data_IF_066766405049
#
_entry.id   IF_066766405049
#
_cell.length_a   1.000
_cell.length_b   1.000
_cell.length_c   1.000
_cell.angle_alpha   90.00
_cell.angle_beta   90.00
_cell.angle_gamma   90.00
#
_symmetry.space_group_name_H-M   'P 1'
#
loop_
_entity.id
_entity.type
_entity.pdbx_description
1 polymer ?
#
# COMPACT_ATOMS: atom_id res chain seq x y z
N UNK A 1 6.78 22.01 27.68
CA UNK A 1 6.08 21.72 26.52
C UNK A 1 6.45 20.87 25.64
N UNK A 2 5.02 20.37 25.28
CA UNK A 2 5.40 18.65 24.14
C UNK A 2 5.48 19.34 22.88
N UNK A 3 6.47 18.46 22.23
CA UNK A 3 7.10 18.35 20.98
C UNK A 3 5.61 18.38 19.78
N UNK A 4 4.78 17.51 20.48
CA UNK A 4 3.41 17.84 19.48
C UNK A 4 3.11 18.77 19.53
N UNK A 5 3.51 20.13 19.46
CA UNK A 5 2.44 21.25 19.27
C UNK A 5 3.30 22.15 18.52
N UNK A 6 4.49 21.80 17.68
CA UNK A 6 5.52 22.21 16.33
C UNK A 6 4.67 21.86 15.23
N UNK A 7 3.81 20.35 15.09
CA UNK A 7 3.51 20.10 13.97
C UNK A 7 2.24 20.26 13.18
N UNK A 8 1.82 21.26 13.94
CA UNK A 8 0.33 21.82 13.31
C UNK A 8 -0.09 22.50 11.76
N UNK A 9 1.60 22.48 11.07
CA UNK A 9 1.40 23.47 9.68
C UNK A 9 1.67 22.08 8.81
N UNK A 10 2.20 21.59 8.79
CA UNK A 10 2.31 20.39 7.48
C UNK A 10 2.06 19.61 7.40
N UNK A 11 2.34 20.39 5.78
CA UNK A 11 0.98 19.73 5.04
C UNK A 11 1.76 18.22 3.90
N UNK A 12 1.33 17.23 4.36
CA UNK A 12 2.21 15.90 3.07
C UNK A 12 2.05 15.99 2.14
N UNK A 13 2.32 15.86 1.68
CA UNK A 13 1.75 15.60 -0.06
C UNK A 13 2.51 14.46 -0.92
N UNK A 14 1.93 12.97 -1.22
CA UNK A 14 2.14 12.11 -2.01
C UNK A 14 2.09 11.60 -3.53
N UNK A 15 2.90 11.94 -4.23
CA UNK A 15 2.31 10.76 -5.50
C UNK A 15 2.39 9.60 -5.81
N UNK A 16 1.26 9.18 -5.93
CA UNK A 16 0.76 7.33 -6.20
C UNK A 16 1.05 6.98 -7.59
N UNK A 17 1.83 5.95 -7.62
CA UNK A 17 2.04 5.66 -9.24
C UNK A 17 2.43 4.18 -9.06
N UNK A 18 1.18 3.75 -10.02
CA UNK A 18 1.53 1.92 -9.98
C UNK A 18 -0.46 1.48 -10.78
N UNK A 19 -0.66 0.05 -9.59
CA UNK A 19 -1.73 -0.69 -9.75
C UNK A 19 -2.66 -0.19 -8.17
N UNK A 20 -3.79 0.27 -8.17
CA UNK A 20 -4.67 0.37 -6.80
C UNK A 20 -5.24 -1.43 -7.29
N UNK A 21 -5.62 -1.47 -8.06
CA UNK A 21 -6.37 -3.24 -8.36
C UNK A 21 -5.62 -3.55 -9.41
N UNK A 22 -5.31 -5.28 -9.36
CA UNK A 22 -4.99 -6.05 -10.55
C UNK A 22 -5.56 -7.13 -10.96
N UNK A 23 -6.23 -7.97 -11.33
CA UNK A 23 -6.79 -9.10 -11.09
C UNK A 23 -6.68 -9.62 -12.91
N UNK A 24 -6.25 -10.78 -12.24
CA UNK A 24 -5.93 -12.27 -13.45
C UNK A 24 -6.55 -13.11 -12.82
N UNK A 25 -7.37 -13.99 -14.45
CA UNK A 25 -8.28 -15.05 -13.89
C UNK A 25 -7.35 -16.27 -14.03
N UNK A 26 -7.42 -17.25 -13.17
CA UNK A 26 -7.19 -18.84 -12.81
C UNK A 26 -8.33 -19.64 -12.77
N UNK A 27 -7.43 -20.60 -13.84
CA UNK A 27 -7.93 -22.12 -14.17
C UNK A 27 -9.58 -21.88 -14.54
N UNK A 28 -10.35 -22.77 -15.22
CA UNK A 28 -11.21 -22.74 -15.95
C UNK A 28 -12.81 -22.18 -15.42
N UNK A 29 -12.95 -22.56 -13.91
CA UNK A 29 -13.88 -21.68 -13.63
C UNK A 29 -13.32 -20.31 -13.69
N UNK A 30 -14.61 -19.30 -13.42
CA UNK A 30 -14.64 -18.19 -13.30
C UNK A 30 -14.17 -17.39 -11.97
N UNK A 31 -12.84 -18.08 -11.30
CA UNK A 31 -12.22 -17.46 -10.47
C UNK A 31 -10.92 -16.29 -10.67
N UNK A 32 -10.86 -15.49 -9.95
CA UNK A 32 -10.07 -14.73 -10.30
C UNK A 32 -9.06 -14.39 -8.79
N UNK A 33 -8.00 -14.06 -8.97
CA UNK A 33 -6.79 -13.46 -7.98
C UNK A 33 -6.96 -12.39 -8.23
N UNK A 34 -7.08 -11.44 -7.00
CA UNK A 34 -7.19 -9.78 -6.53
C UNK A 34 -5.66 -9.63 -6.16
N UNK A 35 -5.01 -8.28 -6.43
CA UNK A 35 -4.45 -7.76 -5.85
C UNK A 35 -4.84 -5.97 -5.57
N UNK A 36 -4.52 -5.45 -4.80
CA UNK A 36 -5.31 -4.31 -4.65
C UNK A 36 -4.62 -3.12 -3.15
N UNK A 37 -4.76 -1.61 -3.64
CA UNK A 37 -4.23 -0.75 -2.21
C UNK A 37 -5.74 -0.28 -2.18
N UNK A 38 -5.45 0.01 -0.91
CA UNK A 38 -6.88 0.76 -0.61
C UNK A 38 -6.38 2.17 -0.07
N UNK A 39 -6.45 3.43 -0.01
CA UNK A 39 -5.92 4.80 0.28
C UNK A 39 -6.82 5.67 0.92
N UNK A 40 -6.37 5.64 2.67
CA UNK A 40 -7.00 6.11 3.78
C UNK A 40 -6.92 7.29 3.47
N UNK A 41 -7.21 9.06 3.90
CA UNK A 41 -6.08 10.01 3.99
C UNK A 41 -7.00 11.07 5.31
N UNK A 42 -6.87 10.70 6.61
CA UNK A 42 -7.13 11.43 7.50
C UNK A 42 -8.51 10.82 7.96
N UNK A 43 -9.03 9.89 7.75
CA UNK A 43 -10.11 9.23 8.07
C UNK A 43 -11.57 8.69 6.70
N UNK A 44 -11.04 9.48 5.63
CA UNK A 44 -11.77 8.82 4.90
C UNK A 44 -11.09 8.35 3.52
N UNK A 45 -11.66 7.46 3.07
CA UNK A 45 -11.37 6.68 2.10
C UNK A 45 -11.31 7.49 0.87
N UNK A 46 -9.69 7.63 -0.10
CA UNK A 46 -10.18 7.81 -1.30
C UNK A 46 -10.38 7.04 -2.60
N UNK A 47 -11.28 7.86 -3.33
CA UNK A 47 -12.29 7.12 -4.03
C UNK A 47 -12.18 7.39 -5.53
N UNK A 48 -12.19 6.91 -6.64
CA UNK A 48 -11.79 7.07 -7.99
C UNK A 48 -10.46 8.04 -8.17
N UNK A 49 -9.54 7.46 -7.25
CA UNK A 49 -8.33 7.95 -7.71
C UNK A 49 -7.33 7.72 -8.65
N UNK A 50 -7.68 6.43 -9.60
CA UNK A 50 -7.46 6.18 -10.66
C UNK A 50 -8.09 5.39 -11.53
N UNK A 51 -7.44 5.37 -13.04
CA UNK A 51 -7.85 5.08 -14.40
C UNK A 51 -8.36 3.20 -14.19
N UNK A 52 -9.31 3.21 -15.01
CA UNK A 52 -9.93 1.75 -14.70
C UNK A 52 -9.84 1.44 -16.41
N UNK A 53 -8.74 0.22 -16.53
CA UNK A 53 -8.10 -0.45 -17.82
C UNK A 53 -8.23 -1.71 -18.19
N UNK A 54 -9.16 -2.65 -18.22
CA UNK A 54 -9.85 -3.89 -17.91
C UNK A 54 -10.20 -4.22 -17.00
N UNK A 55 -9.06 -5.04 -16.40
CA UNK A 55 -8.87 -5.73 -15.43
C UNK A 55 -8.31 -5.05 -14.24
N UNK A 56 -8.10 -3.92 -14.73
CA UNK A 56 -6.97 -3.36 -13.00
C UNK A 56 -7.54 -1.91 -13.12
N UNK A 57 -7.14 -1.21 -12.32
CA UNK A 57 -7.58 0.40 -11.81
C UNK A 57 -5.83 1.16 -11.61
N UNK A 58 -5.30 1.72 -12.58
CA UNK A 58 -3.78 2.23 -12.20
C UNK A 58 -4.06 3.55 -12.15
N UNK A 59 -3.17 3.84 -10.87
CA UNK A 59 -3.23 5.37 -10.64
C UNK A 59 -1.37 5.68 -10.85
N UNK A 60 -1.89 7.23 -11.27
CA UNK A 60 -1.03 8.53 -11.59
C UNK A 60 -1.36 9.93 -10.98
N UNK A 61 -1.61 10.13 -9.83
CA UNK A 61 -2.24 11.53 -9.09
C UNK A 61 -1.50 11.76 -8.03
N UNK A 62 -1.27 13.09 -7.53
CA UNK A 62 -1.09 13.50 -6.10
C UNK A 62 -2.12 13.93 -5.21
N UNK A 63 -1.58 13.68 -4.13
CA UNK A 63 -2.93 14.13 -3.13
C UNK A 63 -1.74 14.68 -1.98
N UNK A 64 -3.08 15.75 -1.58
CA UNK A 64 -2.39 16.32 0.11
C UNK A 64 -3.02 15.31 0.85
N UNK A 65 -2.39 15.19 2.27
CA UNK A 65 -2.84 14.73 3.63
C UNK A 65 -2.36 15.89 4.86
N UNK A 66 -3.32 15.39 5.95
CA UNK A 66 -2.94 16.92 7.12
C UNK A 66 -2.44 15.93 8.45
N UNK A 67 -2.84 14.96 8.49
CA UNK A 67 -2.49 14.06 9.87
C UNK A 67 -1.70 13.39 9.30
N UNK A 68 -2.48 11.87 8.45
CA UNK A 68 -1.96 11.00 8.22
C UNK A 68 -2.39 10.29 6.94
N UNK A 69 -1.87 9.56 5.96
CA UNK A 69 -2.08 8.97 5.08
C UNK A 69 -1.91 7.14 5.09
N UNK A 70 -3.22 6.30 5.03
CA UNK A 70 -2.89 4.78 5.47
C UNK A 70 -2.96 4.03 3.78
N UNK A 71 -2.27 3.51 4.01
CA UNK A 71 -2.25 2.30 2.62
C UNK A 71 -2.13 0.91 3.19
N UNK A 72 -3.77 0.50 2.57
CA UNK A 72 -3.86 -0.89 3.08
C UNK A 72 -3.03 -1.75 1.63
N UNK A 73 -2.50 -2.59 1.26
CA UNK A 73 -2.50 -3.35 0.26
C UNK A 73 -3.22 -5.09 1.07
N UNK A 74 -3.69 -6.08 -0.07
CA UNK A 74 -4.35 -7.08 -0.04
C UNK A 74 -4.14 -7.79 -1.06
N UNK A 75 -3.96 -8.94 -0.93
CA UNK A 75 -3.41 -10.04 -2.77
C UNK A 75 -4.58 -11.06 -1.93
N UNK A 76 -4.52 -12.11 -3.43
CA UNK A 76 -5.84 -13.63 -2.99
C UNK A 76 -6.66 -13.33 -3.96
N UNK A 77 -7.38 -14.89 -3.75
CA UNK A 77 -8.33 -15.08 -4.44
C UNK A 77 -9.80 -14.74 -3.57
N UNK A 78 -10.88 -14.15 -4.22
CA UNK A 78 -12.22 -13.82 -3.03
C UNK A 78 -12.38 -15.17 -2.72
N UNK A 79 -12.94 -15.27 -1.78
CA UNK A 79 -13.20 -15.67 0.05
C UNK A 79 -11.79 -16.58 0.48
N UNK A 80 -10.65 -16.17 -0.04
CA UNK A 80 -9.64 -16.83 0.35
C UNK A 80 -8.39 -15.93 0.57
N UNK A 81 -8.90 -14.74 0.34
CA UNK A 81 -8.02 -13.66 0.70
C UNK A 81 -7.87 -13.37 2.05
N UNK A 82 -6.42 -14.29 2.72
CA UNK A 82 -6.31 -14.39 4.20
C UNK A 82 -6.37 -15.41 4.25
N UNK A 83 -6.89 -16.53 3.97
CA UNK A 83 -6.55 -18.11 4.40
C UNK A 83 -5.72 -19.37 3.11
N UNK A 84 -4.46 -18.80 3.16
CA UNK A 84 -3.84 -20.01 3.03
C UNK A 84 -2.29 -19.63 2.63
N UNK A 85 -1.66 -20.86 2.91
CA UNK A 85 -0.33 -20.76 3.07
C UNK A 85 0.24 -20.32 1.95
N UNK A 86 -0.21 -19.77 0.60
CA UNK A 86 -0.17 -19.22 -0.52
C UNK A 86 -1.11 -17.88 -0.68
N UNK A 87 -1.26 -17.52 0.44
CA UNK A 87 -3.29 -17.01 0.35
C UNK A 87 -3.41 -15.37 1.24
N UNK A 88 -2.54 -14.20 0.52
CA UNK A 88 -3.11 -13.17 0.96
C UNK A 88 -2.45 -12.32 1.81
N UNK A 89 -1.15 -12.02 1.29
CA UNK A 89 -0.45 -10.72 2.24
C UNK A 89 -0.99 -9.73 2.14
N UNK A 90 -0.96 -9.37 3.77
CA UNK A 90 -1.65 -7.59 4.41
C UNK A 90 -0.56 -6.93 4.39
N UNK A 91 -0.68 -5.60 3.90
CA UNK A 91 0.38 -4.51 4.63
C UNK A 91 -0.34 -3.58 4.59
N UNK A 92 -0.60 -2.85 5.88
CA UNK A 92 -0.96 -1.39 6.38
C UNK A 92 0.55 -0.60 6.44
N UNK A 93 0.71 0.52 5.78
CA UNK A 93 1.69 1.15 5.95
C UNK A 93 0.77 3.35 6.32
N UNK A 94 1.18 3.47 7.37
CA UNK A 94 0.55 4.74 7.55
C UNK A 94 1.89 5.43 7.97
N UNK A 95 1.68 6.69 6.87
CA UNK A 95 2.52 8.03 6.59
C UNK A 95 2.07 8.87 7.57
N UNK A 96 3.48 9.76 8.21
CA UNK A 96 2.51 11.26 8.64
C UNK A 96 3.60 12.43 7.31
N UNK A 97 2.86 13.45 7.53
CA UNK A 97 3.65 14.50 6.94
C UNK A 97 5.02 15.06 7.49
N UNK A 98 5.66 15.20 6.39
CA UNK A 98 6.90 15.59 6.28
C UNK A 98 7.52 16.66 5.74
N UNK A 99 8.85 17.21 5.96
CA UNK A 99 9.60 18.86 5.26
C UNK A 99 10.29 17.55 4.00
N UNK A 100 10.64 16.32 4.60
CA UNK A 100 11.56 15.49 3.64
C UNK A 100 10.90 14.65 2.51
N UNK A 101 11.21 15.09 1.45
CA UNK A 101 11.17 14.00 0.15
C UNK A 101 11.35 12.59 0.42
N UNK A 102 10.73 11.52 0.33
CA UNK A 102 11.05 9.97 0.40
C UNK A 102 10.14 9.19 -0.83
N UNK A 103 10.71 8.31 -0.65
CA UNK A 103 10.28 7.86 -2.29
C UNK A 103 10.00 5.91 -1.68
N UNK A 104 9.09 5.11 -1.70
CA UNK A 104 8.94 3.77 -1.03
C UNK A 104 8.03 3.22 -2.25
N UNK A 105 8.41 1.66 -2.43
CA UNK A 105 7.59 0.82 -3.02
C UNK A 105 6.94 -0.36 -2.23
N UNK A 106 5.54 -0.19 -2.52
CA UNK A 106 4.87 -1.10 -1.93
C UNK A 106 4.75 -2.58 -2.89
N UNK A 107 5.23 -3.24 -2.47
CA UNK A 107 4.76 -4.89 -3.80
C UNK A 107 4.14 -5.92 -2.77
N UNK A 108 2.84 -6.49 -3.33
CA UNK A 108 2.12 -7.28 -2.93
C UNK A 108 2.62 -8.65 -3.89
N UNK A 109 2.53 -9.76 -3.85
CA UNK A 109 2.51 -11.21 -4.46
C UNK A 109 1.01 -11.16 -5.08
N UNK A 110 1.41 -11.26 -6.45
CA UNK A 110 0.17 -11.67 -6.81
C UNK A 110 0.50 -13.12 -7.96
N UNK A 111 1.49 -13.13 -8.23
CA UNK A 111 1.48 -14.08 -9.54
C UNK A 111 3.05 -14.75 -8.74
N UNK A 112 3.29 -16.17 -9.07
CA UNK A 112 4.45 -17.04 -9.14
C UNK A 112 5.68 -15.93 -9.92
N UNK A 113 5.84 -15.20 -11.08
CA UNK A 113 6.31 -14.14 -11.81
C UNK A 113 6.06 -12.64 -12.02
N UNK A 114 4.69 -12.42 -11.26
CA UNK A 114 4.67 -10.94 -11.07
C UNK A 114 3.68 -10.27 -9.27
N UNK A 115 4.29 -8.92 -9.39
CA UNK A 115 3.46 -8.39 -7.90
C UNK A 115 2.85 -7.70 -8.51
N UNK A 116 1.75 -6.70 -7.55
CA UNK A 116 1.39 -5.58 -7.68
C UNK A 116 2.19 -4.52 -7.26
N UNK A 117 2.24 -3.70 -7.85
CA UNK A 117 3.45 -2.50 -7.26
C UNK A 117 2.42 -1.16 -6.89
N UNK A 118 2.85 -0.78 -6.13
CA UNK A 118 2.77 0.77 -6.17
C UNK A 118 3.13 1.32 -5.51
N UNK A 119 4.31 2.73 -6.16
CA UNK A 119 4.90 3.56 -5.91
C UNK A 119 4.52 4.94 -5.35
N UNK A 120 5.18 4.76 -4.34
CA UNK A 120 4.59 6.09 -3.21
C UNK A 120 5.97 7.09 -3.12
N UNK A 121 6.25 8.43 -4.01
CA UNK A 121 7.02 9.44 -3.57
C UNK A 121 6.29 10.89 -3.20
N UNK A 122 6.74 11.45 -2.31
CA UNK A 122 6.69 12.28 -1.41
C UNK A 122 6.95 13.54 -0.02
N UNK A 123 6.53 14.15 0.27
CA UNK A 123 7.28 14.75 1.79
C UNK A 123 6.46 14.00 2.79
N UNK A 124 6.65 12.99 3.26
CA UNK A 124 6.16 12.28 4.60
C UNK A 124 7.08 11.31 4.95
N UNK A 125 7.07 11.58 6.14
CA UNK A 125 7.61 9.67 7.17
C UNK A 125 7.52 8.97 7.37
N UNK A 126 7.50 7.22 7.80
CA UNK A 126 6.55 6.26 7.53
C UNK A 126 5.92 6.05 9.23
N UNK A 127 5.24 6.20 9.93
CA UNK A 127 4.78 6.38 11.28
C UNK A 127 5.08 4.86 11.47
N UNK A 128 4.08 4.13 10.81
CA UNK A 128 3.90 2.54 10.94
C UNK A 128 3.91 1.73 9.66
N UNK A 129 4.10 0.63 9.91
CA UNK A 129 4.35 -0.80 9.04
C UNK A 129 3.45 -1.66 9.93
N UNK A 130 2.27 -2.01 9.76
CA UNK A 130 2.05 -3.19 10.07
C UNK A 130 1.41 -4.57 9.11
N UNK A 131 2.19 -5.72 9.25
CA UNK A 131 2.18 -6.81 8.25
C UNK A 131 1.20 -7.77 8.80
N UNK A 132 0.38 -8.26 8.82
CA UNK A 132 -0.77 -9.29 9.17
C UNK A 132 -0.36 -10.59 8.20
N UNK A 133 0.82 -11.30 9.00
CA UNK A 133 1.05 -12.30 8.64
C UNK A 133 0.24 -13.47 9.81
N UNK A 134 -0.09 -14.36 8.89
CA UNK A 134 -1.09 -15.37 9.76
C UNK A 134 0.33 -16.84 10.13
N UNK A 135 1.30 -16.77 9.55
CA UNK A 135 2.42 -17.67 9.27
C UNK A 135 3.88 -16.84 9.16
N UNK A 136 4.21 -17.08 10.44
CA UNK A 136 5.63 -16.23 11.11
C UNK A 136 7.07 -16.90 10.80
N UNK A 137 7.48 -17.15 9.06
CA UNK A 137 8.43 -17.91 8.44
C UNK A 137 9.39 -17.19 7.77
N UNK A 138 8.61 -16.00 7.02
CA UNK A 138 9.76 -15.70 5.78
C UNK A 138 10.58 -14.14 5.93
N UNK A 139 11.50 -13.99 6.38
CA UNK A 139 12.52 -12.77 6.53
C UNK A 139 11.91 -12.56 5.58
N UNK A 140 12.14 -10.81 5.00
CA UNK A 140 11.80 -9.87 4.42
C UNK A 140 12.93 -9.20 4.81
N UNK A 141 13.72 -8.84 3.68
CA UNK A 141 15.50 -8.26 3.59
C UNK A 141 15.21 -6.86 2.80
N UNK A 142 14.46 -5.54 3.45
CA UNK A 142 14.72 -4.29 3.04
C UNK A 142 15.89 -3.87 3.06
N UNK A 143 16.54 -3.42 1.74
CA UNK A 143 17.53 -2.93 1.33
C UNK A 143 17.87 -1.60 2.26
N UNK A 144 18.87 -1.49 3.21
CA UNK A 144 19.10 -0.45 3.70
C UNK A 144 18.41 0.65 4.92
N UNK A 145 18.04 -0.69 6.21
CA UNK A 145 18.17 -0.14 7.30
C UNK A 145 19.37 -1.25 8.06
N UNK A 146 20.27 -0.67 8.43
CA UNK A 146 21.48 -1.42 9.16
C UNK A 146 21.01 -0.31 10.50
N UNK A 147 20.16 -0.56 11.30
CA UNK A 147 19.78 -0.44 12.85
C UNK A 147 21.28 -1.09 13.52
N UNK A 148 22.08 0.28 14.15
CA UNK A 148 22.99 -0.07 15.41
C UNK A 148 22.17 -1.06 16.19
#
# INVERSE_FOLDING_TARGET
>A
MSLARKNKNIIGEVRLQGYLLKRKRIGPRRMYRKGYFSIISDGRFLRDIGKIVKNSVIVDKAFKFRNYLKIVGKTGTPGLEGMSKEGGKWISVTLRPSRKRKEIILRLPFDVNSNVELKVAGLFDIEKIEKIRWDDKEKFIFPGNKVK
#
